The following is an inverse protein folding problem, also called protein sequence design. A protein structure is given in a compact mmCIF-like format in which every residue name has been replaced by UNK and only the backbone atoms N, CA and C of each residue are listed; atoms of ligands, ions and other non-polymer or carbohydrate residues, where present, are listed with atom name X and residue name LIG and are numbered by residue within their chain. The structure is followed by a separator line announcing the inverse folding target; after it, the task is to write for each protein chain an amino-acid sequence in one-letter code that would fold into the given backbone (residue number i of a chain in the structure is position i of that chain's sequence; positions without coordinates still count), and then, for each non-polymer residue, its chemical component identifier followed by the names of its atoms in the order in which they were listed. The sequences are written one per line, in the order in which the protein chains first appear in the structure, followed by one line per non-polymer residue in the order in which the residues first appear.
data_IF_414005369700
#
_entry.id   IF_414005369700
#
_cell.length_a   1.000
_cell.length_b   1.000
_cell.length_c   1.000
_cell.angle_alpha   90.00
_cell.angle_beta   90.00
_cell.angle_gamma   90.00
#
_symmetry.space_group_name_H-M   'P 1'
#
loop_
_entity.id
_entity.type
_entity.pdbx_description
1 polymer ?
#
# COMPACT_ATOMS: atom_id res chain seq x y z
N UNK A 1 5.66 11.82 2.10
CA UNK A 1 4.65 10.53 2.33
C UNK A 1 4.95 10.10 0.75
N UNK A 2 4.61 8.72 0.83
CA UNK A 2 4.25 8.26 -0.91
C UNK A 2 3.01 7.69 -0.99
N UNK A 3 2.28 7.87 -2.14
CA UNK A 3 1.33 7.51 -2.22
C UNK A 3 1.40 6.36 -3.02
N UNK A 4 0.64 5.16 -3.03
CA UNK A 4 0.96 3.89 -3.68
C UNK A 4 0.24 3.51 -4.88
N UNK A 5 -0.77 4.61 -5.04
CA UNK A 5 -1.91 4.18 -5.46
C UNK A 5 -2.14 5.34 -7.32
N UNK A 6 -2.50 5.56 -7.65
CA UNK A 6 -2.91 6.83 -8.71
C UNK A 6 -1.76 6.62 -9.87
N UNK A 7 -0.92 7.45 -10.34
CA UNK A 7 0.14 7.91 -11.08
C UNK A 7 0.76 6.68 -10.93
N UNK A 8 1.52 6.62 -9.46
CA UNK A 8 2.34 5.47 -8.92
C UNK A 8 2.26 4.22 -9.09
N UNK A 9 0.82 3.47 -9.00
CA UNK A 9 0.40 2.23 -9.67
C UNK A 9 0.37 1.98 -10.94
N UNK A 10 0.73 3.64 -11.97
CA UNK A 10 -0.20 3.03 -13.59
C UNK A 10 -1.77 3.20 -13.25
N UNK A 11 -2.44 3.74 -12.84
CA UNK A 11 -3.61 3.36 -12.26
C UNK A 11 -4.40 1.68 -12.46
N UNK A 12 -3.53 1.16 -11.86
CA UNK A 12 -3.68 -0.58 -11.32
C UNK A 12 -3.33 -0.97 -10.13
N UNK A 13 -4.23 -1.47 -9.52
CA UNK A 13 -4.26 -1.58 -8.20
C UNK A 13 -3.45 -2.44 -7.71
N UNK A 14 -3.10 -3.74 -9.00
CA UNK A 14 -2.23 -4.80 -8.99
C UNK A 14 -0.60 -4.11 -8.41
N UNK A 15 -0.23 -3.22 -8.75
CA UNK A 15 0.85 -2.76 -8.41
C UNK A 15 1.23 -1.50 -7.33
N UNK A 16 0.12 -1.45 -6.49
CA UNK A 16 0.64 -1.02 -5.23
C UNK A 16 1.31 -1.68 -4.66
N UNK A 17 1.41 -3.34 -4.46
CA UNK A 17 2.41 -3.97 -3.71
C UNK A 17 3.77 -3.89 -4.09
N UNK A 18 4.11 -3.33 -5.42
CA UNK A 18 4.94 -3.29 -6.13
C UNK A 18 5.74 -1.60 -5.43
N UNK A 19 4.86 -0.89 -5.39
CA UNK A 19 5.34 0.27 -4.66
C UNK A 19 5.73 0.20 -3.21
N UNK A 20 5.16 -0.28 -2.83
CA UNK A 20 5.78 -0.61 -1.04
C UNK A 20 6.21 -1.59 -1.15
N UNK A 21 6.92 -2.44 -1.79
CA UNK A 21 8.11 -2.86 -2.08
C UNK A 21 9.08 -2.18 -2.28
N UNK A 22 8.94 -1.45 -3.13
CA UNK A 22 10.22 -0.43 -3.22
C UNK A 22 10.04 0.79 -2.19
N UNK A 23 8.96 0.93 -1.70
CA UNK A 23 9.65 2.08 -0.42
C UNK A 23 10.10 1.73 0.90
N UNK A 24 9.55 -0.36 0.97
CA UNK A 24 9.61 -1.03 2.28
C UNK A 24 11.21 -1.10 2.37
N UNK A 25 12.33 -1.54 0.57
CA UNK A 25 13.31 -1.41 0.75
C UNK A 25 14.35 -0.36 0.90
N UNK A 26 13.61 0.84 0.92
CA UNK A 26 14.24 1.93 0.92
C UNK A 26 14.25 2.00 2.56
N UNK A 27 13.44 1.75 3.17
CA UNK A 27 12.94 1.85 4.67
C UNK A 27 13.77 0.86 5.58
N UNK A 28 14.45 -0.13 4.83
CA UNK A 28 15.30 -0.99 5.53
C UNK A 28 16.64 -0.54 5.36
N UNK A 29 16.91 0.27 4.40
CA UNK A 29 18.28 0.81 3.78
C UNK A 29 18.80 2.20 4.86
N UNK A 30 17.49 2.08 5.39
CA UNK A 30 17.85 3.07 6.60
C UNK A 30 16.98 5.08 5.96
N UNK A 31 16.52 4.78 5.11
CA UNK A 31 16.00 5.85 4.57
C UNK A 31 15.03 6.69 5.67
N UNK A 32 15.20 8.05 6.55
CA UNK A 32 14.70 8.26 7.93
C UNK A 32 13.72 9.55 7.07
N UNK A 33 13.69 10.00 5.96
CA UNK A 33 12.78 11.37 5.18
C UNK A 33 11.42 10.84 4.56
N UNK A 34 11.30 9.40 4.56
CA UNK A 34 9.62 8.56 4.17
C UNK A 34 9.18 8.58 6.01
N UNK A 35 8.16 9.38 5.95
CA UNK A 35 6.98 9.71 7.15
C UNK A 35 6.07 8.57 7.06
N UNK A 36 5.78 8.07 5.92
CA UNK A 36 4.82 7.23 5.65
C UNK A 36 4.31 7.13 4.34
N UNK A 37 3.18 6.02 4.21
CA UNK A 37 2.92 5.85 2.72
C UNK A 37 1.10 5.92 2.43
N UNK A 38 0.07 6.26 1.79
CA UNK A 38 -1.22 6.20 1.13
C UNK A 38 -1.14 4.92 0.32
N UNK A 39 -2.38 3.92 0.64
CA UNK A 39 -2.68 2.65 0.01
C UNK A 39 -4.34 3.14 0.15
N UNK A 40 -4.56 2.85 -1.02
CA UNK A 40 -6.00 2.29 -1.88
C UNK A 40 -6.52 1.05 -1.36
N UNK A 41 -6.99 0.39 -0.54
CA UNK A 41 -7.45 -0.69 0.18
C UNK A 41 -9.18 -0.82 0.28
N UNK A 42 -9.68 -1.61 -0.06
CA UNK A 42 -10.99 -2.18 0.16
C UNK A 42 -11.03 -3.38 0.79
N UNK A 43 -12.74 -4.01 0.98
CA UNK A 43 -12.83 -5.45 1.09
C UNK A 43 -12.87 -6.27 -0.04
N UNK A 44 -13.01 -5.82 -1.09
CA UNK A 44 -13.04 -6.92 -2.33
C UNK A 44 -12.45 -5.52 -2.95
N UNK A 45 -11.40 -6.16 -3.92
CA UNK A 45 -10.20 -5.61 -4.91
C UNK A 45 -11.21 -5.52 -6.23
N UNK A 46 -10.26 -4.63 -6.29
CA UNK A 46 -10.89 -3.70 -7.97
C UNK A 46 -11.68 -2.46 -7.50
N UNK A 47 -12.66 -2.17 -8.98
CA UNK A 47 -13.82 -1.27 -8.58
C UNK A 47 -15.44 -1.69 -9.52
N UNK A 48 -16.13 -1.37 -9.14
CA UNK A 48 -17.40 -1.33 -10.06
C UNK A 48 -17.88 -0.51 -10.18
N UNK A 49 -18.65 -0.17 -11.52
CA UNK A 49 -19.60 0.89 -11.81
C UNK A 49 -20.53 0.93 -11.26
N UNK A 50 -21.23 2.03 -11.25
CA UNK A 50 -22.59 2.50 -10.81
C UNK A 50 -23.93 2.58 -11.62
N UNK A 51 -24.31 1.47 -11.89
CA UNK A 51 -25.06 1.39 -12.63
C UNK A 51 -26.48 1.57 -11.98
N UNK A 52 -27.52 2.05 -12.78
CA UNK A 52 -29.02 2.28 -12.09
C UNK A 52 -29.67 0.97 -11.99
N UNK A 53 -30.17 0.28 -10.80
CA UNK A 53 -31.31 -0.73 -10.98
C UNK A 53 -30.42 -1.72 -10.79
N UNK A 54 -28.84 -1.65 -10.59
CA UNK A 54 -27.91 -3.42 -10.11
C UNK A 54 -27.68 -2.82 -8.92
N UNK A 55 -27.51 -4.44 -7.96
CA UNK A 55 -27.16 -4.07 -6.98
C UNK A 55 -25.24 -4.31 -6.71
N UNK A 56 -25.07 -3.00 -6.12
CA UNK A 56 -23.67 -3.14 -5.38
C UNK A 56 -22.72 -3.96 -4.86
N UNK A 57 -21.27 -4.97 -5.53
CA UNK A 57 -20.95 -5.39 -4.43
C UNK A 57 -20.58 -5.00 -3.28
N UNK A 58 -21.16 -5.17 -1.70
CA UNK A 58 -20.63 -4.66 -1.00
C UNK A 58 -19.10 -5.09 -0.72
N UNK A 59 -18.63 -3.60 -0.43
CA UNK A 59 -16.96 -3.37 -0.02
C UNK A 59 -16.24 -3.67 -1.28
N UNK A 60 -17.05 -3.22 -2.12
CA UNK A 60 -15.80 -3.18 -3.82
C UNK A 60 -16.17 -1.85 -3.97
N UNK A 61 -14.84 -0.75 -4.42
CA UNK A 61 -15.02 0.85 -4.35
C UNK A 61 -15.51 0.78 -5.74
N UNK A 62 -16.45 2.35 -5.81
CA UNK A 62 -17.22 2.56 -7.05
C UNK A 62 -16.08 3.97 -7.35
N UNK A 63 -14.90 3.76 -7.42
CA UNK A 63 -14.02 5.18 -7.84
C UNK A 63 -12.95 4.31 -8.74
N UNK A 64 -11.77 4.68 -7.89
CA UNK A 64 -10.24 4.56 -8.28
C UNK A 64 -10.58 2.69 -7.80
N UNK A 65 -9.68 1.67 -8.96
CA UNK A 65 -9.12 0.43 -7.84
C UNK A 65 -8.38 0.30 -6.72
N UNK A 66 -9.21 -0.55 -5.86
CA UNK A 66 -8.25 -0.70 -4.64
C UNK A 66 -7.62 -2.18 -4.69
N UNK A 67 -6.45 -2.36 -3.88
CA UNK A 67 -6.36 -3.62 -3.47
C UNK A 67 -6.97 -4.62 -2.60
N UNK A 68 -7.33 -5.90 -2.56
CA UNK A 68 -8.36 -6.68 -1.67
C UNK A 68 -7.49 -6.49 -0.13
N UNK A 69 -8.39 -7.24 1.12
CA UNK A 69 -8.19 -7.08 1.92
C UNK A 69 -6.93 -8.34 2.20
N UNK A 70 -7.20 -9.18 1.74
CA UNK A 70 -6.01 -9.89 2.25
C UNK A 70 -4.60 -9.62 1.52
N UNK A 71 -4.20 -8.82 0.17
CA UNK A 71 -3.40 -7.87 -0.10
C UNK A 71 -3.26 -6.90 1.02
N UNK A 72 -3.86 -5.94 1.07
CA UNK A 72 -3.80 -5.16 2.48
C UNK A 72 -2.97 -5.74 3.54
N UNK A 73 -3.85 -7.08 4.39
CA UNK A 73 -2.96 -7.66 5.61
C UNK A 73 -1.61 -7.56 4.37
N UNK A 74 -1.22 -8.14 3.98
CA UNK A 74 0.35 -8.55 3.44
C UNK A 74 1.14 -7.48 3.48
N UNK A 75 1.19 -6.80 2.56
CA UNK A 75 1.28 -4.89 2.30
C UNK A 75 1.65 -4.18 3.91
N UNK A 76 0.71 -4.32 4.91
CA UNK A 76 0.70 -3.79 6.36
C UNK A 76 2.00 -4.58 7.00
N UNK A 77 1.97 -5.64 6.75
CA UNK A 77 2.69 -6.39 7.17
C UNK A 77 4.18 -6.22 7.24
N UNK A 78 4.38 -6.23 5.38
CA UNK A 78 5.77 -5.56 4.70
C UNK A 78 6.36 -4.77 5.37
N UNK A 79 5.41 -3.81 5.63
CA UNK A 79 6.40 -2.17 5.64
C UNK A 79 6.38 -2.53 7.42
N UNK A 80 5.44 -2.97 8.32
CA UNK A 80 5.58 -3.26 9.66
C UNK A 80 7.20 -4.00 9.93
N UNK A 81 7.55 -4.89 9.27
CA UNK A 81 8.84 -5.22 8.65
C UNK A 81 10.10 -4.77 8.11
N UNK A 82 9.80 -3.74 7.43
CA UNK A 82 10.78 -2.84 6.90
C UNK A 82 11.15 -1.74 7.93
N UNK A 83 10.41 -1.00 8.63
CA UNK A 83 10.01 -0.27 9.90
C UNK A 83 11.16 -0.79 10.82
N UNK A 84 10.97 -2.02 11.38
CA UNK A 84 11.52 -2.61 12.06
C UNK A 84 13.01 -2.80 12.11
N UNK A 85 13.20 -3.39 10.87
CA UNK A 85 14.40 -3.64 10.40
C UNK A 85 15.84 -2.51 10.10
N UNK A 86 14.77 -0.89 9.80
CA UNK A 86 14.88 0.50 9.66
C UNK A 86 15.67 0.97 11.20
N UNK A 87 15.32 0.54 12.35
CA UNK A 87 14.73 1.10 13.73
C UNK A 87 16.41 -0.57 13.85
N UNK A 88 16.94 -1.58 13.48
CA UNK A 88 18.05 -2.04 13.59
C UNK A 88 19.23 -1.05 13.13
N UNK A 89 18.84 -1.00 12.33
CA UNK A 89 20.26 -0.18 11.23
C UNK A 89 20.52 1.53 11.95
N UNK A 90 19.49 1.60 12.65
CA UNK A 90 19.66 3.28 13.94
C UNK A 90 20.31 2.90 15.27
N UNK A 91 20.35 1.47 15.73
CA UNK A 91 20.55 1.32 16.89
C UNK A 91 22.08 1.07 16.54
N UNK A 92 22.07 0.37 15.44
CA UNK A 92 24.10 -0.09 15.31
C UNK A 92 24.74 1.65 14.83
N UNK A 93 24.26 2.28 14.17
CA UNK A 93 25.03 3.25 14.17
C UNK A 93 24.94 4.58 15.40
N UNK A 94 24.50 4.45 16.12
CA UNK A 94 24.74 4.97 17.43
C UNK A 94 25.25 4.16 18.51
N UNK A 95 25.80 3.15 18.20
CA UNK A 95 26.54 2.61 19.52
C UNK A 95 27.90 2.41 18.96
#
# INVERSE_FOLDING_TARGET
MIDASHANSLKNPDNQPKVIEDIAVQLEDGEQRIVGVMIESHLVGGRQELVEGQPLVYGQSITDGCIDWDTTVTVLERLAAAVRARREVKVSEAA
#
